data_IF_017489710308
#
_entry.id   IF_017489710308
#
_cell.length_a   1.000
_cell.length_b   1.000
_cell.length_c   1.000
_cell.angle_alpha   90.00
_cell.angle_beta   90.00
_cell.angle_gamma   90.00
#
_symmetry.space_group_name_H-M   'P 1'
#
loop_
_entity.id
_entity.type
_entity.pdbx_description
1 polymer ?
#
# COMPACT_ATOMS: atom_id res chain seq x y z
N UNK A 1 11.18 -18.00 -16.70
CA UNK A 1 11.08 -16.72 -16.01
C UNK A 1 10.05 -15.51 -16.15
N UNK A 2 8.97 -15.24 -14.84
CA UNK A 2 8.01 -14.65 -15.30
C UNK A 2 9.14 -13.23 -15.00
N UNK A 3 8.16 -12.25 -15.61
CA UNK A 3 8.54 -10.64 -15.94
C UNK A 3 7.81 -10.02 -14.08
N UNK A 4 8.02 -9.40 -13.26
CA UNK A 4 7.61 -9.14 -12.09
C UNK A 4 7.91 -8.07 -11.41
N UNK A 5 7.51 -6.54 -11.06
CA UNK A 5 7.85 -5.41 -10.43
C UNK A 5 7.33 -5.37 -8.70
N UNK A 6 8.08 -4.86 -7.95
CA UNK A 6 7.77 -4.18 -6.81
C UNK A 6 7.54 -2.86 -6.47
N UNK A 7 6.31 -2.85 -5.94
CA UNK A 7 6.32 -1.38 -5.91
C UNK A 7 5.50 -0.66 -4.72
N UNK A 8 5.59 0.28 -4.16
CA UNK A 8 4.72 1.05 -3.42
C UNK A 8 3.19 1.44 -4.22
N UNK A 9 2.06 0.92 -3.69
CA UNK A 9 0.86 0.97 -4.31
C UNK A 9 -0.17 2.61 -3.22
N UNK A 10 0.01 2.30 -2.14
CA UNK A 10 -0.01 3.30 -1.36
C UNK A 10 0.53 3.75 0.11
N UNK A 11 1.12 4.64 0.59
CA UNK A 11 1.67 4.70 2.13
C UNK A 11 0.83 5.92 2.35
N UNK A 12 0.94 5.85 3.58
CA UNK A 12 0.57 6.24 4.90
C UNK A 12 1.16 6.97 5.85
N UNK A 13 1.31 7.99 6.26
CA UNK A 13 2.19 8.65 7.33
C UNK A 13 1.17 9.14 7.93
N UNK A 14 1.57 9.67 9.30
CA UNK A 14 1.60 10.10 10.37
C UNK A 14 1.81 11.31 11.04
N UNK A 15 1.06 12.73 11.55
CA UNK A 15 1.81 13.73 11.83
C UNK A 15 1.02 14.01 13.40
N UNK A 16 1.76 13.88 14.63
CA UNK A 16 1.16 13.95 15.88
C UNK A 16 1.67 15.28 16.25
N UNK A 17 0.37 15.90 16.84
CA UNK A 17 -0.13 17.38 17.55
C UNK A 17 -0.59 16.84 19.10
N UNK A 18 0.04 18.48 19.76
CA UNK A 18 -0.48 18.56 21.00
C UNK A 18 -2.03 18.62 21.29
N UNK A 19 -2.16 19.43 20.37
CA UNK A 19 -3.43 20.56 20.29
C UNK A 19 -4.62 20.17 18.87
N UNK A 20 -5.62 20.77 18.83
CA UNK A 20 -6.94 20.42 17.57
C UNK A 20 -6.35 21.51 16.97
N UNK A 21 -6.16 22.75 17.24
CA UNK A 21 -6.12 23.61 16.47
C UNK A 21 -4.85 23.28 15.76
N UNK A 22 -3.32 23.46 16.29
CA UNK A 22 -2.33 22.91 15.20
C UNK A 22 -2.60 21.72 14.43
N UNK A 23 -3.39 20.70 14.33
CA UNK A 23 -3.82 19.78 13.77
C UNK A 23 -4.55 20.46 12.47
N UNK A 24 -5.29 21.28 12.45
CA UNK A 24 -6.76 22.02 11.69
C UNK A 24 -5.44 22.53 10.67
N UNK A 25 -4.95 23.39 11.61
CA UNK A 25 -3.74 24.37 10.57
C UNK A 25 -3.12 24.19 9.74
N UNK A 26 -2.46 22.96 10.18
CA UNK A 26 -1.54 22.07 9.32
C UNK A 26 -2.24 21.24 8.37
N UNK A 27 -3.21 20.75 8.91
CA UNK A 27 -3.90 20.05 7.22
C UNK A 27 -4.56 20.74 6.36
N UNK A 28 -4.98 21.92 6.62
CA UNK A 28 -5.15 22.98 6.10
C UNK A 28 -3.91 24.07 5.05
N UNK A 29 -2.86 24.19 5.51
CA UNK A 29 -2.02 24.71 4.95
C UNK A 29 -1.27 23.55 4.24
N UNK A 30 -1.33 22.50 4.23
CA UNK A 30 -0.68 20.98 3.44
C UNK A 30 -1.97 21.00 2.08
N UNK A 31 -2.86 21.31 2.53
CA UNK A 31 -3.82 20.73 1.08
C UNK A 31 -3.46 22.14 0.52
N UNK A 32 -3.57 23.63 1.19
CA UNK A 32 -3.34 24.65 0.04
C UNK A 32 -2.11 24.25 -0.84
N UNK A 33 -0.99 24.59 0.01
CA UNK A 33 0.50 24.36 -0.81
C UNK A 33 0.52 22.87 -1.64
N UNK A 34 -0.35 22.17 -2.05
CA UNK A 34 -0.37 21.65 -2.93
C UNK A 34 -1.61 22.11 -4.16
N UNK A 35 -2.23 22.82 -3.50
CA UNK A 35 -3.19 23.02 -4.69
C UNK A 35 -2.42 24.31 -5.27
N UNK A 36 -1.60 25.06 -4.55
CA UNK A 36 -0.85 26.26 -5.31
C UNK A 36 0.23 25.83 -6.09
N UNK A 37 0.99 24.65 -5.69
CA UNK A 37 2.05 24.07 -6.76
C UNK A 37 1.13 23.55 -7.66
N UNK A 38 0.02 23.26 -7.97
CA UNK A 38 -0.60 22.23 -8.56
C UNK A 38 -1.96 22.95 -8.83
N UNK A 39 -2.18 23.88 -9.57
CA UNK A 39 -3.56 24.81 -9.62
C UNK A 39 -4.80 23.66 -10.30
N UNK A 40 -4.26 22.67 -10.88
CA UNK A 40 -5.02 22.10 -11.43
C UNK A 40 -5.88 20.84 -10.88
N UNK A 41 -5.02 20.65 -9.70
CA UNK A 41 -5.37 19.50 -8.51
C UNK A 41 -6.58 20.26 -7.76
N UNK A 42 -7.96 19.33 -7.86
CA UNK A 42 -8.90 20.14 -7.52
C UNK A 42 -9.08 19.39 -5.49
N UNK A 43 -8.99 20.59 -4.81
CA UNK A 43 -8.80 20.43 -3.24
C UNK A 43 -10.37 20.36 -2.31
N UNK A 44 -10.78 19.15 -2.26
CA UNK A 44 -12.05 19.48 -1.61
C UNK A 44 -11.97 19.47 0.07
N UNK A 45 -12.25 20.45 0.64
CA UNK A 45 -12.22 20.93 2.08
C UNK A 45 -13.73 19.80 2.65
N UNK A 46 -13.98 19.14 3.13
CA UNK A 46 -14.61 18.11 4.05
C UNK A 46 -14.47 19.31 5.51
N UNK A 47 -15.79 20.08 5.70
CA UNK A 47 -15.59 20.82 7.31
C UNK A 47 -16.82 20.61 8.15
N UNK A 48 -17.35 19.39 7.49
CA UNK A 48 -18.58 18.28 8.55
C UNK A 48 -17.66 17.18 8.94
N UNK A 49 -17.50 16.85 10.20
CA UNK A 49 -16.87 15.80 10.93
C UNK A 49 -17.67 14.54 10.41
N UNK A 50 -16.98 13.49 9.88
CA UNK A 50 -16.92 12.05 9.99
C UNK A 50 -17.10 11.83 10.91
N UNK A 51 -18.05 10.13 10.80
CA UNK A 51 -18.05 9.60 12.15
C UNK A 51 -16.87 9.13 13.01
N UNK A 52 -17.13 9.81 14.13
CA UNK A 52 -15.68 9.66 15.33
C UNK A 52 -15.35 11.25 15.12
N UNK A 53 -16.10 12.38 14.89
CA UNK A 53 -15.58 13.69 14.53
C UNK A 53 -14.58 14.08 13.91
N UNK A 54 -13.93 12.93 12.97
CA UNK A 54 -12.72 13.49 12.25
C UNK A 54 -13.13 14.59 10.90
N UNK A 55 -12.17 15.42 10.38
CA UNK A 55 -12.01 16.05 9.16
C UNK A 55 -11.16 14.95 8.45
N UNK A 56 -11.73 15.41 7.04
CA UNK A 56 -11.08 15.01 5.85
C UNK A 56 -10.96 15.69 4.55
N UNK A 57 -9.89 15.72 4.51
CA UNK A 57 -9.65 16.81 3.08
C UNK A 57 -8.68 15.30 1.68
N UNK A 58 -9.49 15.95 0.66
CA UNK A 58 -9.20 15.03 -0.21
C UNK A 58 -8.55 15.94 -1.46
N UNK A 59 -7.18 15.67 -2.04
CA UNK A 59 -6.34 16.03 -3.30
C UNK A 59 -6.94 15.23 -4.30
N UNK A 60 -7.07 15.52 -5.44
CA UNK A 60 -8.14 14.72 -6.60
C UNK A 60 -7.55 15.05 -8.33
N UNK A 61 -6.79 14.34 -8.74
CA UNK A 61 -6.93 14.96 -10.50
C UNK A 61 -8.19 14.53 -11.22
N UNK A 62 -9.19 14.81 -11.88
CA UNK A 62 -10.56 14.56 -12.15
C UNK A 62 -11.30 13.91 -11.35
N UNK A 63 -11.51 12.83 -11.33
CA UNK A 63 -11.63 12.23 -11.00
C UNK A 63 -11.59 10.52 -9.66
N UNK A 64 -9.87 10.83 -9.83
CA UNK A 64 -9.22 10.33 -8.74
C UNK A 64 -8.11 10.88 -7.59
N UNK A 65 -9.01 10.13 -6.32
CA UNK A 65 -7.78 10.83 -5.41
C UNK A 65 -6.77 10.19 -5.14
N UNK A 66 -5.24 11.30 -5.09
CA UNK A 66 -4.26 11.12 -4.91
C UNK A 66 -3.86 11.00 -3.71
N UNK A 67 -4.34 12.01 -2.82
CA UNK A 67 -3.83 12.35 -1.64
C UNK A 67 -5.83 12.58 -0.60
N UNK A 68 -5.40 12.27 0.69
CA UNK A 68 -6.32 12.16 1.59
C UNK A 68 -5.58 12.55 2.86
N UNK A 69 -6.47 13.52 3.40
CA UNK A 69 -5.64 14.07 4.97
C UNK A 69 -7.04 13.55 5.70
N UNK A 70 -6.78 13.09 6.73
CA UNK A 70 -7.43 12.87 7.56
C UNK A 70 -6.90 13.04 9.12
N UNK A 71 -8.22 13.84 9.75
CA UNK A 71 -7.76 14.28 11.06
C UNK A 71 -8.42 13.25 11.84
N UNK A 72 -7.28 12.92 13.14
CA UNK A 72 -8.27 12.00 14.21
C UNK A 72 -7.46 12.31 15.63
N UNK A 73 -8.06 11.82 16.38
CA UNK A 73 -7.33 11.45 18.28
C UNK A 73 -8.00 10.34 18.96
N UNK A 74 -6.91 10.07 20.03
CA UNK A 74 -6.51 8.96 20.28
C UNK A 74 -6.60 9.29 22.34
N UNK A 75 -7.10 8.47 22.52
CA UNK A 75 -6.36 8.54 24.42
C UNK A 75 -4.98 7.70 24.65
N UNK A 76 -4.29 8.53 24.94
CA UNK A 76 -2.98 7.67 25.18
C UNK A 76 -3.30 6.84 26.56
N UNK A 77 -2.01 6.01 27.03
CA UNK A 77 -2.22 5.16 28.07
C UNK A 77 -2.25 6.08 29.47
N UNK A 78 -1.42 7.08 29.48
CA UNK A 78 -2.53 8.11 30.34
C UNK A 78 -3.55 9.43 30.18
N UNK A 79 -4.35 8.85 29.55
CA UNK A 79 -5.58 9.62 29.25
C UNK A 79 -5.77 10.75 28.57
N UNK A 80 -4.11 11.20 27.96
CA UNK A 80 -4.09 12.39 27.24
C UNK A 80 -3.85 11.96 26.19
N UNK A 81 -5.43 13.36 25.52
CA UNK A 81 -5.82 13.47 23.86
C UNK A 81 -4.40 13.72 23.19
N UNK A 82 -4.20 12.71 22.19
CA UNK A 82 -3.55 12.79 20.92
C UNK A 82 -3.86 12.91 19.68
N UNK A 83 -3.70 14.12 19.11
CA UNK A 83 -4.52 14.51 17.91
C UNK A 83 -3.50 14.46 16.60
N UNK A 84 -3.57 14.00 16.04
CA UNK A 84 -3.13 13.14 14.46
C UNK A 84 -3.61 13.85 13.25
N UNK A 85 -2.79 13.94 12.44
CA UNK A 85 -3.27 14.12 10.89
C UNK A 85 -2.67 12.71 10.46
N UNK A 86 -3.43 11.94 9.18
CA UNK A 86 -3.14 10.31 8.75
C UNK A 86 -3.20 11.20 7.52
N UNK A 87 -2.04 10.99 6.23
CA UNK A 87 -1.82 11.63 5.33
C UNK A 87 -1.73 10.58 4.33
N UNK A 88 -2.50 9.91 3.86
CA UNK A 88 -2.62 8.62 2.58
C UNK A 88 -2.60 9.07 0.99
N UNK A 89 -1.77 8.87 0.27
CA UNK A 89 -1.54 8.69 -0.48
C UNK A 89 -1.29 7.47 -1.69
N UNK A 90 -1.89 7.25 -2.45
CA UNK A 90 -2.62 5.87 -3.35
C UNK A 90 -1.33 6.20 -4.97
N UNK A 91 -1.36 5.05 -5.20
CA UNK A 91 -1.04 5.34 -6.92
C UNK A 91 0.10 5.69 -6.98
N UNK A 92 0.83 5.32 -6.07
CA UNK A 92 3.04 5.66 -6.17
C UNK A 92 3.55 4.48 -7.16
N UNK A 93 2.74 3.59 -8.13
CA UNK A 93 3.00 2.39 -8.85
C UNK A 93 3.55 3.49 -10.07
N UNK A 94 4.34 3.50 -11.01
CA UNK A 94 5.05 3.56 -12.01
C UNK A 94 4.25 3.49 -13.83
N UNK A 95 2.94 2.97 -13.32
CA UNK A 95 2.50 2.38 -14.81
C UNK A 95 1.49 3.47 -15.21
N UNK A 96 1.05 4.25 -14.80
CA UNK A 96 -0.24 5.14 -14.68
C UNK A 96 0.20 6.64 -14.99
N UNK A 97 0.00 7.55 -15.48
CA UNK A 97 0.28 8.99 -15.92
C UNK A 97 0.08 9.77 -14.33
N UNK A 98 -0.82 9.21 -13.78
CA UNK A 98 -1.06 9.64 -12.62
C UNK A 98 -0.14 9.67 -11.50
N UNK A 99 0.51 8.29 -11.44
CA UNK A 99 1.35 7.80 -10.33
C UNK A 99 2.67 8.75 -10.60
N UNK A 100 3.06 9.60 -11.23
CA UNK A 100 3.97 10.66 -11.67
C UNK A 100 3.48 11.58 -10.70
N UNK A 101 2.06 12.25 -10.78
CA UNK A 101 1.42 13.56 -9.92
C UNK A 101 1.67 13.01 -8.15
N UNK A 102 1.40 11.65 -7.81
CA UNK A 102 1.04 11.48 -7.01
C UNK A 102 2.69 11.12 -6.23
N UNK A 103 3.55 10.77 -6.52
CA UNK A 103 4.91 10.78 -6.27
C UNK A 103 5.59 11.80 -5.95
N UNK A 104 5.30 13.07 -6.75
CA UNK A 104 5.84 14.39 -6.48
C UNK A 104 5.05 15.37 -5.88
N UNK A 105 3.37 14.78 -5.33
CA UNK A 105 3.04 15.47 -4.20
C UNK A 105 3.34 14.80 -3.07
N UNK A 106 3.93 13.43 -3.34
CA UNK A 106 4.56 12.72 -2.05
C UNK A 106 5.79 13.45 -1.18
N UNK A 107 6.76 13.82 -2.49
CA UNK A 107 8.23 14.47 -2.23
C UNK A 107 8.08 16.34 -1.65
N UNK A 108 7.14 16.45 -2.19
CA UNK A 108 6.65 17.90 -1.87
C UNK A 108 6.51 17.98 -0.61
N UNK A 109 5.07 17.43 -0.27
CA UNK A 109 4.72 17.01 0.73
C UNK A 109 5.70 16.89 2.10
N UNK A 110 6.71 15.85 2.23
CA UNK A 110 7.55 15.17 2.81
C UNK A 110 8.73 16.60 3.04
N UNK A 111 8.52 17.45 1.77
CA UNK A 111 9.66 18.94 1.87
C UNK A 111 9.75 19.81 2.56
N UNK A 112 8.07 19.70 2.77
CA UNK A 112 7.63 20.52 3.80
C UNK A 112 7.36 20.18 5.12
N UNK A 113 7.50 19.46 5.32
CA UNK A 113 7.38 18.43 6.76
C UNK A 113 8.62 18.70 7.22
N UNK A 114 9.73 18.22 6.34
CA UNK A 114 10.82 18.62 7.02
C UNK A 114 11.57 19.93 7.07
N UNK A 115 11.46 20.96 6.26
CA UNK A 115 11.47 22.10 6.13
C UNK A 115 10.85 22.60 7.29
N UNK A 116 9.64 22.52 7.47
CA UNK A 116 9.35 23.27 8.96
C UNK A 116 9.58 22.55 10.10
N UNK A 117 10.22 21.20 10.74
CA UNK A 117 10.21 20.29 11.09
C UNK A 117 9.00 19.95 12.10
N UNK A 118 8.56 19.62 11.21
CA UNK A 118 7.45 18.67 11.20
C UNK A 118 7.65 17.37 11.24
N UNK A 119 7.61 16.49 12.34
CA UNK A 119 7.92 14.94 12.53
C UNK A 119 6.66 13.91 11.85
N UNK A 120 6.80 13.30 11.26
CA UNK A 120 6.52 12.21 10.76
C UNK A 120 6.37 10.77 10.98
N UNK A 121 5.92 10.38 11.01
CA UNK A 121 5.90 8.42 10.93
C UNK A 121 5.22 7.74 9.80
N UNK A 122 5.38 6.15 9.63
CA UNK A 122 4.94 5.73 8.57
C UNK A 122 4.07 4.88 9.72
N UNK A 123 2.82 4.98 9.10
CA UNK A 123 1.65 4.41 9.66
C UNK A 123 0.78 3.39 8.70
N UNK A 124 1.03 3.18 7.90
CA UNK A 124 1.35 2.23 6.57
C UNK A 124 1.68 1.86 5.35
N UNK A 125 1.63 1.03 4.58
CA UNK A 125 2.14 1.06 3.68
C UNK A 125 1.58 -0.39 2.95
N UNK A 126 1.02 -0.04 1.32
CA UNK A 126 0.70 -1.24 0.58
C UNK A 126 1.73 -1.56 -0.50
N UNK A 127 2.85 -2.59 -0.47
CA UNK A 127 3.65 -3.62 -1.38
C UNK A 127 2.95 -4.26 -1.98
N UNK A 128 2.97 -3.50 -3.42
CA UNK A 128 2.06 -4.44 -4.84
C UNK A 128 3.46 -5.10 -5.65
N UNK A 129 3.26 -6.64 -6.07
CA UNK A 129 4.35 -7.38 -6.58
C UNK A 129 3.12 -7.71 -7.68
N UNK A 130 3.57 -7.34 -9.16
CA UNK A 130 3.22 -6.78 -10.31
C UNK A 130 3.50 -8.00 -10.92
N UNK A 131 2.67 -9.11 -11.75
CA UNK A 131 3.25 -10.20 -12.50
C UNK A 131 2.75 -10.35 -13.49
N UNK A 132 3.54 -10.17 -14.67
CA UNK A 132 3.15 -10.13 -16.13
C UNK A 132 2.26 -11.61 -16.72
N UNK A 133 1.55 -12.05 -15.89
CA UNK A 133 0.45 -13.49 -16.13
C UNK A 133 -0.94 -13.00 -15.90
N UNK A 134 -1.54 -14.12 -16.57
CA UNK A 134 -2.59 -14.56 -15.94
C UNK A 134 -2.85 -15.00 -14.39
N UNK A 135 -3.99 -14.40 -13.59
CA UNK A 135 -3.96 -15.15 -12.74
C UNK A 135 -4.67 -16.08 -11.93
N UNK A 136 -4.83 -16.89 -13.10
CA UNK A 136 -5.12 -18.50 -13.13
C UNK A 136 -3.97 -19.20 -12.34
N UNK A 137 -2.90 -18.85 -12.94
CA UNK A 137 -1.69 -19.28 -12.99
C UNK A 137 -0.69 -19.09 -11.69
N UNK A 138 -1.66 -18.42 -10.96
CA UNK A 138 -0.58 -17.84 -9.13
C UNK A 138 -1.48 -18.39 -8.39
N UNK A 139 -0.81 -18.48 -6.99
CA UNK A 139 -1.32 -18.89 -5.63
C UNK A 139 -0.38 -17.71 -4.90
N UNK A 140 -0.66 -17.82 -3.72
CA UNK A 140 -0.08 -17.31 -2.46
C UNK A 140 -0.22 -17.73 -1.01
N UNK A 141 0.88 -18.20 -0.32
CA UNK A 141 0.28 -18.67 0.94
C UNK A 141 1.22 -18.09 1.92
N UNK A 142 1.02 -17.93 3.63
CA UNK A 142 1.76 -17.37 4.25
C UNK A 142 2.68 -18.51 4.80
N UNK A 143 3.97 -18.71 5.08
CA UNK A 143 4.38 -19.06 5.34
C UNK A 143 4.68 -19.50 6.89
N UNK A 144 3.90 -18.38 7.85
CA UNK A 144 4.43 -18.58 9.64
C UNK A 144 3.06 -19.22 10.08
N UNK A 145 3.83 -20.66 10.93
CA UNK A 145 2.86 -21.19 11.41
C UNK A 145 1.91 -20.58 12.17
N UNK A 146 1.43 -19.86 12.09
CA UNK A 146 0.34 -18.90 12.79
C UNK A 146 -1.19 -19.73 13.12
N UNK A 147 -1.73 -20.55 14.23
CA UNK A 147 -2.60 -20.06 14.39
C UNK A 147 -3.37 -18.79 14.42
N UNK A 148 -4.45 -18.39 13.27
CA UNK A 148 -4.98 -17.12 12.86
C UNK A 148 -4.51 -16.42 11.79
N UNK A 149 -3.90 -17.82 10.75
CA UNK A 149 -4.08 -17.07 9.46
C UNK A 149 -5.75 -17.65 8.59
N UNK A 150 -6.44 -16.24 8.05
CA UNK A 150 -7.57 -17.17 7.56
C UNK A 150 -7.64 -17.35 5.67
N UNK A 151 -7.52 -17.81 5.44
CA UNK A 151 -7.71 -17.71 3.74
C UNK A 151 -9.53 -17.94 3.33
N UNK A 152 -9.64 -16.77 2.43
CA UNK A 152 -10.92 -16.86 2.11
C UNK A 152 -10.95 -16.29 0.41
N UNK A 153 -11.77 -16.37 -0.50
CA UNK A 153 -12.03 -16.35 -1.85
C UNK A 153 -13.22 -15.32 -2.13
N UNK A 154 -13.09 -14.56 -3.16
CA UNK A 154 -14.33 -13.34 -3.51
C UNK A 154 -14.16 -13.35 -4.68
N UNK A 155 -15.61 -12.91 -5.31
CA UNK A 155 -16.14 -13.65 -6.78
C UNK A 155 -17.02 -12.28 -6.82
N UNK A 156 -16.28 -11.84 -8.54
CA UNK A 156 -17.21 -10.34 -8.70
C UNK A 156 -18.43 -11.00 -9.02
N UNK A 157 -18.76 -11.75 -9.80
CA UNK A 157 -19.76 -12.48 -10.31
C UNK A 157 -19.78 -14.38 -10.09
N UNK A 158 -21.01 -14.26 -9.95
CA UNK A 158 -20.99 -15.93 -9.57
C UNK A 158 -20.11 -16.92 -10.06
N UNK A 159 -19.28 -16.81 -11.10
CA UNK A 159 -18.20 -17.52 -11.57
C UNK A 159 -17.26 -17.34 -11.63
N UNK A 160 -16.76 -16.06 -11.67
CA UNK A 160 -15.10 -15.70 -11.72
C UNK A 160 -14.72 -15.59 -9.96
N UNK A 161 -13.80 -16.47 -10.05
CA UNK A 161 -12.51 -16.10 -8.97
C UNK A 161 -12.00 -14.93 -9.43
N UNK A 162 -11.98 -13.89 -8.56
CA UNK A 162 -11.31 -12.26 -8.76
C UNK A 162 -9.80 -12.36 -7.66
N UNK A 163 -10.43 -12.58 -6.40
CA UNK A 163 -9.10 -12.24 -5.40
C UNK A 163 -9.30 -13.63 -4.26
N UNK A 164 -7.91 -13.74 -4.04
CA UNK A 164 -7.37 -14.44 -2.51
C UNK A 164 -7.44 -13.52 -1.94
N UNK A 165 -7.41 -13.62 -0.62
CA UNK A 165 -7.38 -12.99 0.66
C UNK A 165 -6.51 -13.75 1.38
N UNK A 166 -5.31 -13.34 2.53
CA UNK A 166 -4.93 -14.06 3.39
C UNK A 166 -4.34 -13.21 4.39
N UNK A 167 -5.34 -13.00 5.49
CA UNK A 167 -5.45 -12.55 6.28
C UNK A 167 -4.66 -13.26 7.54
N UNK A 168 -4.01 -12.40 8.52
CA UNK A 168 -3.62 -12.90 9.90
C UNK A 168 -4.11 -11.64 11.15
N UNK A 169 -4.97 -12.85 11.87
CA UNK A 169 -5.50 -12.53 13.24
C UNK A 169 -4.66 -11.98 14.10
N UNK A 170 -4.90 -10.95 15.04
CA UNK A 170 -4.44 -11.32 16.68
C UNK A 170 -5.76 -11.70 17.56
N UNK A 171 -5.43 -13.10 17.60
CA UNK A 171 -6.78 -13.89 18.72
C UNK A 171 -7.02 -13.06 19.59
N UNK A 172 -6.48 -12.01 20.39
CA UNK A 172 -6.66 -11.82 21.78
C UNK A 172 -7.48 -10.31 21.20
N UNK A 173 -7.61 -9.82 20.32
CA UNK A 173 -8.19 -8.91 20.27
C UNK A 173 -9.25 -8.81 18.84
N UNK A 174 -9.44 -9.95 18.23
CA UNK A 174 -9.91 -10.57 16.86
C UNK A 174 -10.14 -9.08 16.16
N UNK A 175 -8.68 -9.10 15.99
CA UNK A 175 -8.28 -7.83 14.99
C UNK A 175 -7.56 -8.58 13.34
N UNK A 176 -7.86 -7.91 12.68
CA UNK A 176 -6.86 -8.27 11.52
C UNK A 176 -5.28 -7.40 11.38
N UNK A 177 -4.42 -7.91 11.86
CA UNK A 177 -3.55 -7.11 11.69
C UNK A 177 -2.59 -6.87 10.72
N UNK A 178 -2.72 -7.72 9.39
CA UNK A 178 -2.05 -7.89 8.32
C UNK A 178 -2.79 -8.94 7.32
N UNK A 179 -3.05 -8.30 6.11
CA UNK A 179 -3.80 -8.65 4.97
C UNK A 179 -2.74 -8.34 3.90
N UNK A 180 -3.01 -9.54 3.27
CA UNK A 180 -2.00 -9.86 2.05
C UNK A 180 -3.33 -10.14 1.14
N UNK A 181 -3.44 -9.97 -0.13
CA UNK A 181 -4.21 -10.26 -1.38
C UNK A 181 -3.51 -10.79 -2.34
N UNK A 182 -4.23 -11.97 -3.27
CA UNK A 182 -3.77 -11.61 -4.92
C UNK A 182 -4.90 -11.90 -6.00
N UNK A 183 -4.73 -10.39 -6.34
CA UNK A 183 -6.26 -10.77 -7.91
C UNK A 183 -5.39 -10.43 -9.14
N UNK A 184 -6.68 -10.37 -9.94
CA UNK A 184 -6.68 -10.51 -11.54
C UNK A 184 -6.74 -8.71 -11.75
N UNK A 185 -6.04 -8.17 -11.86
CA UNK A 185 -5.33 -6.71 -11.71
C UNK A 185 -6.05 -5.56 -12.93
N UNK A 186 -6.11 -6.78 -13.89
CA UNK A 186 -6.51 -6.41 -15.35
C UNK A 186 -7.44 -6.69 -15.27
N UNK A 187 -8.61 -7.01 -14.55
CA UNK A 187 -10.13 -7.73 -14.19
C UNK A 187 -10.59 -6.00 -13.33
N UNK A 188 -9.61 -5.94 -12.63
CA UNK A 188 -10.01 -4.50 -11.58
C UNK A 188 -10.17 -3.42 -12.49
N UNK A 189 -8.71 -2.92 -13.25
CA UNK A 189 -8.34 -1.49 -13.90
C UNK A 189 -8.60 -1.72 -15.53
N UNK A 190 -9.50 -1.60 -15.86
CA UNK A 190 -10.47 -1.50 -17.38
C UNK A 190 -8.98 -0.86 -18.15
N UNK A 191 -8.07 0.15 -17.47
CA UNK A 191 -7.44 0.38 -18.82
C UNK A 191 -5.77 -0.20 -19.07
N UNK A 192 -5.99 -1.69 -18.23
CA UNK A 192 -4.16 -2.33 -18.54
C UNK A 192 -5.19 -3.36 -19.50
N UNK A 193 -4.42 -3.55 -20.82
CA UNK A 193 -5.14 -4.48 -21.69
C UNK A 193 -4.14 -5.57 -21.66
N UNK A 194 -3.17 -6.04 -20.47
CA UNK A 194 -2.47 -7.37 -21.30
C UNK A 194 -2.95 -7.74 -19.58
N UNK A 195 -2.74 -9.41 -19.63
CA UNK A 195 -2.75 -9.86 -18.67
C UNK A 195 -1.73 -9.57 -17.25
N UNK A 196 -2.58 -8.96 -15.87
CA UNK A 196 -1.59 -8.52 -14.79
C UNK A 196 -2.17 -9.09 -13.14
N UNK A 197 -1.18 -10.23 -12.82
CA UNK A 197 -2.30 -10.15 -11.58
C UNK A 197 -0.88 -9.41 -10.58
N UNK A 198 -2.05 -9.23 -9.49
CA UNK A 198 -1.18 -8.19 -8.16
C UNK A 198 -1.26 -9.45 -7.19
N UNK A 199 0.01 -9.75 -6.20
CA UNK A 199 -0.33 -9.41 -5.09
C UNK A 199 0.47 -8.33 -3.93
N UNK A 200 -0.73 -7.99 -3.32
CA UNK A 200 -0.76 -6.97 -2.55
C UNK A 200 -0.19 -6.92 -0.97
N UNK A 201 0.78 -6.57 -0.10
CA UNK A 201 0.84 -6.75 1.15
C UNK A 201 0.42 -5.33 1.90
N UNK A 202 -0.86 -4.83 2.85
CA UNK A 202 -0.84 -4.18 3.51
C UNK A 202 -0.68 -3.98 4.85
N UNK A 203 0.37 -3.58 5.47
CA UNK A 203 1.03 -3.48 6.37
C UNK A 203 0.59 -2.10 7.00
N UNK A 204 0.10 -2.16 8.18
CA UNK A 204 -0.29 -0.96 9.14
C UNK A 204 0.32 -0.66 10.44
N UNK A 205 -0.35 0.45 11.14
CA UNK A 205 0.64 1.30 11.90
C UNK A 205 0.90 0.26 12.82
N UNK A 206 0.31 -0.76 13.14
CA UNK A 206 0.76 -2.04 14.60
C UNK A 206 1.99 -2.48 13.90
N UNK A 207 2.07 -2.62 12.70
CA UNK A 207 3.63 -3.06 12.05
C UNK A 207 5.08 -2.00 12.44
N UNK A 208 4.54 -1.08 12.24
CA UNK A 208 5.48 0.23 12.64
C UNK A 208 6.25 0.30 13.71
N UNK A 209 5.09 0.63 14.18
CA UNK A 209 5.24 0.49 15.83
C UNK A 209 6.29 -0.41 16.78
N UNK A 210 6.24 -1.08 16.09
CA UNK A 210 6.70 -2.65 16.58
C UNK A 210 8.09 -2.65 15.85
N UNK A 211 8.75 -1.84 14.73
CA UNK A 211 9.23 -1.98 14.05
C UNK A 211 10.28 -1.10 13.80
N UNK A 212 11.17 -0.04 14.45
CA UNK A 212 11.22 1.53 14.43
C UNK A 212 11.98 1.66 13.34
N UNK A 213 12.68 0.38 13.24
CA UNK A 213 13.77 0.45 11.65
C UNK A 213 13.44 -0.11 10.91
N UNK A 214 13.14 0.47 9.37
CA UNK A 214 12.50 -0.06 8.43
C UNK A 214 13.57 -0.68 7.31
N UNK A 215 14.53 -0.75 7.74
CA UNK A 215 15.83 -1.54 7.02
C UNK A 215 15.69 -3.01 7.03
N UNK A 216 15.60 -3.72 6.05
CA UNK A 216 15.38 -4.86 6.56
C UNK A 216 13.96 -5.56 6.34
N UNK A 217 12.97 -4.57 7.24
CA UNK A 217 12.01 -5.55 7.63
C UNK A 217 10.64 -5.76 6.61
N UNK A 218 10.44 -4.66 5.60
CA UNK A 218 9.99 -5.34 4.60
C UNK A 218 10.62 -6.35 4.07
N UNK A 219 11.23 -6.67 3.89
CA UNK A 219 12.10 -7.84 3.06
C UNK A 219 11.58 -8.83 3.91
N UNK A 220 11.95 -8.82 4.88
CA UNK A 220 11.52 -9.93 6.39
C UNK A 220 9.62 -10.19 6.14
N UNK A 221 8.88 -9.04 6.12
CA UNK A 221 7.85 -9.08 6.00
C UNK A 221 7.58 -9.92 4.50
N UNK A 222 7.82 -9.41 3.43
CA UNK A 222 7.28 -10.18 2.25
C UNK A 222 7.81 -11.51 2.22
N UNK A 223 9.14 -12.26 2.66
CA UNK A 223 9.40 -13.07 2.60
C UNK A 223 8.94 -13.92 3.18
N UNK A 224 7.71 -14.07 4.14
CA UNK A 224 6.86 -14.63 4.82
C UNK A 224 5.66 -15.14 3.90
N UNK A 225 5.79 -14.96 3.31
CA UNK A 225 4.65 -15.33 1.60
C UNK A 225 5.39 -15.71 0.78
N UNK A 226 4.91 -16.97 0.64
CA UNK A 226 5.02 -17.87 -0.93
C UNK A 226 4.41 -17.85 -2.06
N UNK A 227 4.65 -16.53 -2.95
CA UNK A 227 4.26 -15.96 -4.16
C UNK A 227 4.39 -17.04 -5.32
N UNK A 228 3.87 -17.69 -5.70
CA UNK A 228 3.84 -18.83 -6.66
C UNK A 228 3.52 -18.72 -7.60
N UNK A 229 3.98 -18.90 -9.27
CA UNK A 229 4.16 -18.67 -10.52
C UNK A 229 3.72 -20.46 -11.19
N UNK A 230 2.72 -20.55 -11.84
CA UNK A 230 3.13 -21.89 -12.21
C UNK A 230 2.85 -21.73 -13.75
N UNK A 231 3.95 -22.43 -14.64
CA UNK A 231 3.60 -22.43 -16.37
C UNK A 231 2.24 -22.77 -16.40
N UNK A 232 1.90 -23.89 -16.32
CA UNK A 232 0.63 -24.37 -16.04
C UNK A 232 -0.57 -24.67 -15.25
N UNK A 233 -1.72 -25.10 -15.43
CA UNK A 233 -2.43 -25.16 -14.73
C UNK A 233 -1.96 -26.38 -13.99
N UNK A 234 -2.08 -27.13 -15.03
CA UNK A 234 -2.09 -29.03 -14.08
C UNK A 234 -0.78 -29.17 -13.54
N UNK A 235 0.12 -28.17 -13.36
CA UNK A 235 1.31 -27.96 -11.98
C UNK A 235 0.57 -27.39 -11.17
N UNK A 236 0.12 -26.30 -11.55
CA UNK A 236 -0.15 -25.80 -10.16
C UNK A 236 -1.93 -26.71 -9.28
N UNK A 237 -2.66 -27.26 -10.35
CA UNK A 237 -3.26 -28.19 -9.52
C UNK A 237 -2.76 -29.52 -8.95
N UNK A 238 -1.93 -30.28 -9.20
CA UNK A 238 -0.95 -31.02 -8.96
C UNK A 238 -0.15 -30.37 -7.31
N UNK A 239 0.14 -28.99 -7.61
CA UNK A 239 1.09 -28.78 -6.52
C UNK A 239 0.15 -28.30 -5.29
N UNK A 240 -1.27 -27.62 -6.01
CA UNK A 240 -2.45 -27.28 -4.87
C UNK A 240 -2.96 -28.58 -4.01
N UNK A 241 -3.25 -29.92 -4.95
CA UNK A 241 -3.87 -30.85 -4.36
C UNK A 241 -2.69 -31.57 -2.99
N UNK A 242 -1.32 -32.18 -3.81
CA UNK A 242 -0.37 -31.98 -2.28
C UNK A 242 -0.17 -30.99 -1.02
N UNK A 243 -0.58 -29.93 -1.44
CA UNK A 243 -0.31 -29.29 -0.70
C UNK A 243 -1.97 -28.89 0.28
N UNK A 244 -3.00 -29.37 -0.10
CA UNK A 244 -4.36 -29.62 0.59
C UNK A 244 -3.93 -30.81 1.37
N UNK A 245 -3.59 -31.69 1.24
CA UNK A 245 -3.06 -32.78 1.94
C UNK A 245 -2.39 -32.45 3.64
N UNK A 246 -1.71 -30.62 3.55
CA UNK A 246 -1.15 -30.31 5.11
C UNK A 246 -1.96 -29.43 5.61
N UNK A 247 -3.40 -28.82 4.59
CA UNK A 247 -3.80 -27.54 5.61
C UNK A 247 -4.15 -27.63 6.78
N UNK A 248 -4.45 -29.02 7.21
CA UNK A 248 -4.68 -29.55 8.75
C UNK A 248 -3.63 -29.64 9.69
N UNK A 249 -2.83 -28.84 8.98
CA UNK A 249 -1.63 -29.68 9.83
C UNK A 249 -0.10 -28.55 9.66
N UNK A 250 -0.63 -27.30 10.06
CA UNK A 250 0.20 -26.14 9.98
C UNK A 250 1.32 -26.37 10.60
N UNK A 251 2.15 -26.96 11.51
CA UNK A 251 3.68 -27.85 11.58
C UNK A 251 4.17 -28.60 10.48
N UNK A 252 3.61 -29.22 9.35
CA UNK A 252 4.04 -29.60 8.85
C UNK A 252 4.41 -28.63 7.13
N UNK A 253 3.33 -27.57 7.18
CA UNK A 253 3.35 -27.00 6.27
C UNK A 253 4.68 -26.56 5.94
N UNK A 254 5.37 -25.58 6.93
CA UNK A 254 6.66 -24.92 6.18
C UNK A 254 7.99 -25.80 6.39
N UNK A 255 7.51 -26.87 6.71
CA UNK A 255 8.80 -27.96 6.71
C UNK A 255 8.91 -28.68 4.90
N UNK A 256 7.71 -29.13 4.73
CA UNK A 256 7.22 -29.49 3.44
C UNK A 256 7.03 -29.29 1.93
N UNK A 257 6.84 -27.46 2.19
CA UNK A 257 6.82 -26.98 1.12
C UNK A 257 8.65 -27.11 0.56
N UNK A 258 9.39 -27.03 0.81
CA UNK A 258 10.70 -27.53 0.16
C UNK A 258 10.68 -28.83 -0.57
N UNK A 259 10.00 -29.60 0.03
CA UNK A 259 9.87 -31.55 -0.44
C UNK A 259 8.92 -31.50 -1.57
N UNK A 260 7.78 -30.10 -1.31
CA UNK A 260 6.84 -30.61 -2.87
C UNK A 260 7.74 -29.54 -3.69
N UNK A 261 8.60 -29.65 -3.66
CA UNK A 261 9.12 -28.94 -4.82
C UNK A 261 8.25 -27.22 -5.41
N UNK A 262 8.09 -27.33 -4.41
CA UNK A 262 7.26 -25.65 -4.99
C UNK A 262 8.00 -24.59 -5.09
N UNK A 263 9.15 -24.77 -4.12
CA UNK A 263 10.55 -23.70 -4.33
C UNK A 263 11.01 -23.31 -6.06
N UNK A 264 10.77 -23.94 -6.47
CA UNK A 264 10.99 -23.67 -7.99
C UNK A 264 10.07 -23.02 -8.55
N UNK A 265 8.71 -22.72 -8.02
CA UNK A 265 7.76 -22.12 -8.81
C UNK A 265 7.88 -20.31 -8.01
N UNK A 266 8.55 -20.13 -6.93
CA UNK A 266 8.60 -19.22 -6.31
C UNK A 266 9.25 -17.86 -6.35
N UNK A 267 8.30 -16.89 -6.64
CA UNK A 267 8.86 -15.74 -6.72
C UNK A 267 9.45 -14.91 -5.52
N UNK A 268 10.58 -14.03 -5.56
CA UNK A 268 11.03 -13.34 -4.32
C UNK A 268 11.54 -12.21 -5.02
N UNK A 269 10.17 -11.60 -4.30
CA UNK A 269 10.11 -10.19 -4.69
C UNK A 269 10.57 -9.18 -3.44
N UNK A 270 12.00 -8.11 -4.09
CA UNK A 270 12.96 -7.30 -3.31
C UNK A 270 12.15 -5.96 -2.89
N UNK A 271 12.33 -5.69 -1.69
CA UNK A 271 12.05 -4.69 -1.63
C UNK A 271 13.08 -3.58 -0.96
N UNK A 272 13.91 -3.74 -1.01
CA UNK A 272 15.60 -2.75 -0.78
C UNK A 272 14.88 -1.18 -1.54
N UNK A 273 14.88 -1.34 -2.82
CA UNK A 273 14.51 0.30 -3.30
C UNK A 273 13.57 0.73 -2.47
N UNK A 274 12.17 0.24 -1.77
CA UNK A 274 11.50 0.63 -1.13
C UNK A 274 11.77 1.42 -0.17
N UNK A 275 12.46 0.45 0.66
CA UNK A 275 13.25 0.62 1.84
C UNK A 275 13.93 1.81 2.37
N UNK A 276 14.85 2.28 0.91
CA UNK A 276 15.83 2.93 0.87
C UNK A 276 14.74 4.14 0.96
N UNK A 277 14.03 4.13 -0.20
CA UNK A 277 13.25 5.36 -0.68
C UNK A 277 12.54 5.60 0.55
N UNK A 278 11.71 4.94 1.42
CA UNK A 278 11.16 5.43 2.25
C UNK A 278 12.44 5.87 3.56
N UNK A 279 13.27 5.82 3.24
CA UNK A 279 14.52 6.17 4.65
C UNK A 279 15.20 7.59 3.90
N UNK A 280 15.47 7.38 2.68
CA UNK A 280 15.59 9.23 1.91
C UNK A 280 14.44 10.10 2.00
N UNK A 281 13.28 9.56 2.33
CA UNK A 281 12.06 10.82 2.78
C UNK A 281 12.45 11.56 3.62
N UNK A 282 12.98 10.87 4.29
CA UNK A 282 13.44 11.54 6.16
C UNK A 282 14.21 13.02 5.53
N UNK A 283 15.54 12.86 4.48
CA UNK A 283 16.19 13.59 4.10
C UNK A 283 15.77 14.80 3.05
N UNK A 284 14.62 14.67 2.49
CA UNK A 284 13.84 15.52 1.47
C UNK A 284 13.71 16.87 1.96
N UNK A 285 14.08 18.42 1.39
CA UNK A 285 13.52 19.46 1.66
C UNK A 285 13.37 20.73 0.82
N UNK A 286 12.88 21.38 0.73
CA UNK A 286 11.44 22.12 0.18
C UNK A 286 13.54 22.86 -0.98
N UNK A 287 14.39 23.11 -0.38
CA UNK A 287 15.57 23.69 -1.03
C UNK A 287 15.93 23.12 -2.06
N UNK A 288 16.17 21.54 -1.89
CA UNK A 288 16.48 20.39 -2.77
C UNK A 288 15.43 20.41 -3.78
N UNK A 289 14.37 20.72 -3.73
CA UNK A 289 13.78 20.78 -4.89
C UNK A 289 13.59 21.03 -6.29
N UNK A 290 13.71 21.14 -7.31
CA UNK A 290 13.81 21.63 -8.48
C UNK A 290 12.86 22.47 -8.69
N UNK A 291 12.54 23.70 -8.83
CA UNK A 291 11.45 24.58 -9.15
C UNK A 291 10.74 23.84 -10.16
N UNK A 292 9.81 24.26 -10.30
CA UNK A 292 9.31 23.68 -11.75
C UNK A 292 9.62 24.56 -12.79
N UNK A 293 9.71 24.02 -13.45
CA UNK A 293 10.79 24.28 -14.93
C UNK A 293 8.54 24.91 -15.50
N UNK A 294 8.62 26.05 -15.64
CA UNK A 294 7.48 26.27 -16.32
C UNK A 294 6.63 25.84 -17.53
N UNK A 295 7.31 24.74 -17.75
CA UNK A 295 6.80 23.62 -19.19
C UNK A 295 6.08 22.59 -18.27
N UNK A 296 5.03 23.13 -17.38
CA UNK A 296 4.12 21.32 -17.35
C UNK A 296 4.00 21.30 -18.51
N UNK A 297 4.29 20.56 -19.72
CA UNK A 297 3.47 20.28 -21.06
C UNK A 297 2.19 19.71 -20.50
N UNK A 298 1.08 20.49 -20.89
CA UNK A 298 -0.23 20.19 -20.06
C UNK A 298 -0.75 19.78 -21.66
N UNK A 299 -0.10 19.00 -22.24
CA UNK A 299 -1.03 18.48 -23.67
C UNK A 299 -1.49 17.25 -23.72
N UNK A 300 -0.94 16.39 -22.31
CA UNK A 300 -1.51 15.26 -21.98
C UNK A 300 -2.96 15.11 -21.14
N UNK A 301 -3.19 17.09 -20.49
CA UNK A 301 -4.74 17.46 -19.58
C UNK A 301 -5.57 17.00 -20.80
N UNK A 302 -5.59 17.48 -21.91
CA UNK A 302 -6.59 18.01 -23.15
C UNK A 302 -7.15 16.38 -23.31
N UNK A 303 -6.13 15.19 -23.39
CA UNK A 303 -6.62 14.29 -23.81
C UNK A 303 -7.39 13.44 -22.88
N UNK A 304 -7.84 13.71 -21.32
CA UNK A 304 -8.79 13.16 -20.93
C UNK A 304 -9.53 14.36 -20.28
N UNK A 305 -9.98 15.29 -20.88
CA UNK A 305 -11.03 15.54 -20.65
C UNK A 305 -12.32 16.08 -21.86
N UNK A 306 -12.04 15.75 -23.12
CA UNK A 306 -12.84 15.14 -23.90
C UNK A 306 -13.51 13.62 -24.13
#
# INVERSE_FOLDING_TARGET
MINYTVNIDTLKLQINFINSSKQREVMDRLARALHTTYPFLKVNYNTNPIPNGAYTHTVNTGRTTILKLTSSAYKDLYKRTIYFITVEIAGLKQYHKNDKIAHDCLIRLVAYLNTNNIQFDYSGIDIAVDMMCPFIYTYAFCNKRAAGVNYYKSYEQQYYLTTYYIERYNKTHNKVMKRAQVYDKSVKDNYISYPLTRFELKLQSSFFNRNPYIYGMLQDEINRYHILYFPTLGKKDAALALYSQYENNPKRRSRDIDKLGLERYRLYPDTRGIENFLLELYNVYEHDLKLPVEEVDNSWFDEYFD
#
